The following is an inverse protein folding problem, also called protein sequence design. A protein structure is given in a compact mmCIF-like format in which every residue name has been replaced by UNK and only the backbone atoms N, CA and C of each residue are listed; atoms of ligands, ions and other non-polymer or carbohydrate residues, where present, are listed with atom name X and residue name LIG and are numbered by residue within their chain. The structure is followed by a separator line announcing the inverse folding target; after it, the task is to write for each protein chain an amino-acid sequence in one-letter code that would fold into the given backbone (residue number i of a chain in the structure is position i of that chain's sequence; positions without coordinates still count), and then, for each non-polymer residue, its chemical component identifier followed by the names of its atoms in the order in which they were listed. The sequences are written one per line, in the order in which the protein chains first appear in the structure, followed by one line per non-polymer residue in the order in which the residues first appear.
data_IF_634185360861
#
_entry.id   IF_634185360861
#
_cell.length_a   1.000
_cell.length_b   1.000
_cell.length_c   1.000
_cell.angle_alpha   90.00
_cell.angle_beta   90.00
_cell.angle_gamma   90.00
#
_symmetry.space_group_name_H-M   'P 1'
#
loop_
_entity.id
_entity.type
_entity.pdbx_description
1 polymer ?
#
# COMPACT_ATOMS: atom_id res chain seq x y z
N UNK A 1 40.28 9.79 -34.22
CA UNK A 1 39.84 8.62 -34.83
C UNK A 1 40.94 7.66 -33.36
N UNK A 2 40.13 6.75 -33.00
CA UNK A 2 40.33 5.94 -31.56
C UNK A 2 40.40 6.73 -30.39
N UNK A 3 39.89 6.55 -29.17
CA UNK A 3 39.69 5.20 -28.53
C UNK A 3 38.71 5.48 -27.17
N UNK A 4 37.41 4.22 -26.58
CA UNK A 4 36.74 4.69 -25.78
C UNK A 4 37.46 4.18 -24.63
N UNK A 5 36.31 4.94 -23.97
CA UNK A 5 35.88 3.96 -22.09
C UNK A 5 36.53 4.59 -21.32
N UNK A 6 36.00 5.60 -20.16
CA UNK A 6 36.11 5.21 -19.09
C UNK A 6 34.59 5.80 -18.35
N UNK A 7 33.91 5.26 -17.67
CA UNK A 7 32.97 4.73 -16.56
C UNK A 7 32.83 6.15 -15.75
N UNK A 8 31.63 6.63 -15.69
CA UNK A 8 31.23 7.30 -14.72
C UNK A 8 30.02 7.09 -14.24
N UNK A 9 29.47 5.53 -13.76
CA UNK A 9 28.09 4.75 -13.35
C UNK A 9 27.11 5.74 -12.47
N UNK A 10 26.08 6.68 -12.20
CA UNK A 10 25.37 7.00 -11.50
C UNK A 10 23.83 7.29 -12.42
N UNK A 11 23.55 7.14 -13.63
CA UNK A 11 22.62 6.57 -13.90
C UNK A 11 21.72 5.49 -13.63
N UNK A 12 20.86 5.05 -12.90
CA UNK A 12 19.95 3.73 -12.67
C UNK A 12 19.55 4.15 -11.86
N UNK A 13 18.79 4.98 -11.03
CA UNK A 13 17.89 4.94 -10.29
C UNK A 13 16.43 4.98 -11.20
N UNK A 14 16.37 4.01 -12.31
CA UNK A 14 15.22 3.52 -12.33
C UNK A 14 14.16 2.84 -11.58
N UNK A 15 13.16 3.72 -10.89
CA UNK A 15 12.14 2.91 -10.57
C UNK A 15 11.69 2.04 -11.28
N UNK A 16 12.54 0.72 -10.68
CA UNK A 16 11.49 -0.36 -11.43
C UNK A 16 10.05 -0.46 -11.10
N UNK A 17 9.32 0.08 -12.23
CA UNK A 17 7.99 0.04 -12.12
C UNK A 17 8.10 -1.80 -12.62
N UNK A 18 8.05 -2.56 -11.43
CA UNK A 18 7.49 -3.78 -11.37
C UNK A 18 6.70 -3.92 -12.15
N UNK A 19 6.18 -4.54 -13.03
CA UNK A 19 4.77 -4.07 -13.92
C UNK A 19 4.40 -5.37 -13.27
N UNK A 20 3.32 -4.96 -12.47
CA UNK A 20 2.45 -5.77 -11.63
C UNK A 20 1.32 -7.04 -13.03
N UNK A 21 1.27 -7.93 -12.56
CA UNK A 21 0.84 -8.95 -13.72
C UNK A 21 -0.40 -9.46 -12.56
N UNK A 22 -0.43 -9.41 -11.60
CA UNK A 22 -1.84 -9.91 -10.57
C UNK A 22 -2.44 -8.97 -10.91
N UNK A 23 -3.63 -9.37 -10.63
CA UNK A 23 -5.48 -9.06 -10.61
C UNK A 23 -5.50 -8.24 -9.71
N UNK A 24 -4.74 -8.66 -8.11
CA UNK A 24 -4.80 -8.16 -7.04
C UNK A 24 -3.64 -7.46 -6.36
N UNK A 25 -3.48 -6.28 -5.75
CA UNK A 25 -2.33 -5.52 -5.14
C UNK A 25 -2.94 -5.82 -3.63
N UNK A 26 -1.96 -5.65 -2.80
CA UNK A 26 -1.72 -5.58 -1.10
C UNK A 26 -0.97 -5.06 -1.03
N UNK A 27 -1.73 -3.78 -0.44
CA UNK A 27 -0.77 -2.06 -0.13
C UNK A 27 -1.05 -2.40 1.40
N UNK A 28 0.01 -2.16 2.11
CA UNK A 28 0.19 -2.32 3.81
C UNK A 28 0.51 -0.89 4.23
N UNK A 29 -0.33 0.21 4.32
CA UNK A 29 0.08 1.37 5.13
C UNK A 29 0.63 1.14 6.69
N UNK A 30 1.33 1.48 7.20
CA UNK A 30 1.76 1.88 8.35
C UNK A 30 2.94 2.30 8.85
N UNK A 31 2.92 3.32 10.05
CA UNK A 31 4.19 4.09 10.29
C UNK A 31 5.77 2.90 10.16
N UNK A 32 5.33 2.14 11.02
CA UNK A 32 6.41 0.90 11.44
C UNK A 32 6.34 -0.24 10.88
N UNK A 33 5.75 -0.15 9.67
CA UNK A 33 5.54 -1.15 8.57
C UNK A 33 6.79 -2.04 8.16
N UNK A 34 8.47 -1.30 8.83
CA UNK A 34 9.32 -2.30 8.31
C UNK A 34 10.07 -2.21 9.21
N UNK A 35 9.80 -1.79 10.29
CA UNK A 35 10.74 -1.61 11.69
C UNK A 35 10.40 -2.44 12.99
N UNK A 36 9.47 -3.52 12.65
CA UNK A 36 9.01 -4.07 13.89
C UNK A 36 9.61 -5.22 13.51
N UNK A 37 10.21 -6.46 14.37
CA UNK A 37 10.18 -7.99 13.93
C UNK A 37 8.79 -8.69 13.55
N UNK A 38 7.25 -8.50 13.88
CA UNK A 38 6.40 -8.84 14.07
C UNK A 38 6.02 -7.95 12.92
N UNK A 39 6.21 -6.60 12.52
CA UNK A 39 5.62 -6.81 11.01
C UNK A 39 6.26 -7.01 10.09
N UNK A 40 7.80 -7.29 10.09
CA UNK A 40 8.53 -7.83 9.03
C UNK A 40 8.11 -9.38 8.83
N UNK A 41 7.85 -10.46 10.15
CA UNK A 41 6.79 -11.52 10.12
C UNK A 41 5.72 -11.32 9.55
N UNK A 42 5.20 -10.46 9.86
CA UNK A 42 3.41 -10.32 9.06
C UNK A 42 3.67 -10.03 7.72
N UNK A 43 4.45 -9.56 7.07
CA UNK A 43 4.69 -8.98 5.39
C UNK A 43 5.32 -10.18 5.45
N UNK A 44 6.40 -11.43 6.10
CA UNK A 44 6.37 -12.79 5.15
C UNK A 44 5.74 -13.22 5.32
N UNK A 45 4.60 -13.37 5.90
CA UNK A 45 3.06 -14.41 6.04
C UNK A 45 2.12 -13.86 4.94
N UNK A 46 2.14 -12.48 4.43
CA UNK A 46 1.49 -11.98 3.73
C UNK A 46 1.91 -12.40 2.30
N UNK A 47 3.20 -12.21 2.24
CA UNK A 47 3.54 -12.63 1.15
C UNK A 47 3.64 -14.38 0.54
N UNK A 48 3.52 -15.42 1.72
CA UNK A 48 3.41 -16.70 1.18
C UNK A 48 1.68 -16.70 0.64
N UNK A 49 0.68 -15.67 0.71
CA UNK A 49 -0.49 -15.92 0.26
C UNK A 49 -0.86 -14.73 -0.76
N UNK A 50 -0.13 -13.74 -1.07
CA UNK A 50 -0.57 -12.66 -2.01
C UNK A 50 1.08 -12.45 -2.69
N UNK A 51 1.53 -12.99 -4.05
CA UNK A 51 2.41 -12.42 -4.97
C UNK A 51 2.88 -11.06 -4.82
N UNK A 52 1.55 -10.22 -5.02
CA UNK A 52 1.98 -8.83 -5.02
C UNK A 52 1.82 -7.73 -3.66
N UNK A 53 2.88 -7.42 -2.48
CA UNK A 53 2.91 -6.88 -1.22
C UNK A 53 3.97 -5.60 -1.37
N UNK A 54 3.16 -4.78 -1.36
CA UNK A 54 3.99 -3.25 -1.52
C UNK A 54 3.86 -2.42 -0.09
N UNK A 55 4.47 -2.30 0.52
CA UNK A 55 4.24 -1.57 2.14
C UNK A 55 4.78 -0.27 1.84
N UNK A 56 3.80 0.61 2.86
CA UNK A 56 4.43 2.45 2.90
C UNK A 56 4.29 2.52 4.60
N UNK A 57 5.66 3.26 4.37
CA UNK A 57 5.64 4.19 6.47
C UNK A 57 4.96 5.64 5.91
N UNK A 58 5.12 6.09 4.65
CA UNK A 58 4.39 7.74 4.83
C UNK A 58 3.08 7.78 3.83
N UNK A 59 2.23 8.50 3.68
CA UNK A 59 0.44 8.47 3.72
C UNK A 59 0.80 9.22 2.47
N UNK A 60 1.60 10.15 2.10
CA UNK A 60 1.73 10.71 1.04
C UNK A 60 1.91 9.81 -0.57
N UNK A 61 3.07 9.17 -0.23
CA UNK A 61 3.81 8.34 -0.90
C UNK A 61 2.55 6.93 -1.20
N UNK A 62 1.83 6.43 -0.22
CA UNK A 62 0.60 5.47 -0.27
C UNK A 62 -0.17 5.75 -1.27
N UNK A 63 -0.79 7.29 -0.68
CA UNK A 63 -1.66 7.95 -1.63
C UNK A 63 -1.35 8.39 -3.15
N UNK A 64 0.22 8.57 -3.24
CA UNK A 64 0.54 9.06 -5.02
C UNK A 64 0.42 7.61 -6.01
N UNK A 65 1.12 7.05 -4.86
CA UNK A 65 0.98 5.49 -5.23
C UNK A 65 0.08 4.76 -6.16
N UNK A 66 -1.39 4.98 -5.28
CA UNK A 66 -2.36 4.50 -5.81
C UNK A 66 -2.96 5.70 -6.70
N UNK A 67 -2.84 6.90 -6.78
CA UNK A 67 -3.23 7.42 -7.67
C UNK A 67 -2.83 7.81 -9.41
N UNK A 68 -1.80 7.41 -9.31
CA UNK A 68 -0.99 7.00 -10.05
C UNK A 68 -0.96 5.65 -11.23
N UNK A 69 -1.69 4.75 -10.33
CA UNK A 69 -2.25 3.38 -11.01
C UNK A 69 -4.04 3.33 -11.69
N UNK A 70 -3.45 4.17 -12.39
CA UNK A 70 -5.27 4.21 -13.29
C UNK A 70 -5.49 3.20 -14.19
N UNK A 71 -4.90 2.03 -14.04
CA UNK A 71 -5.31 0.66 -14.87
C UNK A 71 -6.22 0.33 -13.94
N UNK A 72 -7.61 0.01 -14.63
CA UNK A 72 -9.06 -0.06 -13.90
C UNK A 72 -9.06 -1.99 -13.89
N UNK A 73 -7.78 -2.82 -14.07
CA UNK A 73 -7.58 -3.86 -14.31
C UNK A 73 -7.04 -4.50 -12.93
N UNK A 74 -6.48 -3.16 -12.35
CA UNK A 74 -5.64 -3.88 -10.66
C UNK A 74 -6.78 -3.61 -9.96
N UNK A 75 -6.43 -4.38 -9.11
CA UNK A 75 -7.65 -4.14 -7.75
C UNK A 75 -6.79 -4.39 -6.26
N UNK A 76 -7.14 -3.18 -5.88
CA UNK A 76 -6.43 -3.04 -4.79
C UNK A 76 -6.95 -3.30 -3.16
N UNK A 77 -6.51 -3.77 -2.79
CA UNK A 77 -6.61 -4.18 -0.77
C UNK A 77 -5.81 -3.24 -0.35
N UNK A 78 -6.12 -2.40 0.54
CA UNK A 78 -5.54 -2.05 1.90
C UNK A 78 -5.43 -2.32 3.06
N UNK A 79 -4.52 -2.41 3.71
CA UNK A 79 -4.24 -2.41 4.88
C UNK A 79 -3.82 -1.65 5.42
N UNK A 80 -4.55 -1.04 6.61
CA UNK A 80 -4.08 0.51 7.23
C UNK A 80 -4.37 0.33 8.76
N UNK A 81 -3.01 0.86 9.44
CA UNK A 81 -3.51 1.49 10.80
C UNK A 81 -4.52 2.51 10.92
N UNK A 82 -5.62 2.42 11.85
CA UNK A 82 -6.26 3.12 12.51
C UNK A 82 -6.21 4.63 12.10
N UNK A 83 -5.11 5.17 12.82
CA UNK A 83 -4.47 6.35 12.69
C UNK A 83 -4.41 7.00 10.97
N UNK A 84 -3.58 6.06 10.42
CA UNK A 84 -3.42 6.32 8.86
C UNK A 84 -5.06 6.48 8.23
N UNK A 85 -5.65 5.42 8.32
CA UNK A 85 -7.01 5.04 7.85
C UNK A 85 -7.54 6.33 8.01
N UNK A 86 -8.00 7.09 8.86
CA UNK A 86 -8.88 7.83 9.09
C UNK A 86 -8.58 9.51 8.35
N UNK A 87 -7.29 9.57 8.34
CA UNK A 87 -7.45 10.63 7.06
C UNK A 87 -6.55 9.89 5.48
N UNK A 88 -6.23 8.77 5.32
CA UNK A 88 -6.09 8.19 3.69
C UNK A 88 -7.33 7.83 3.06
N UNK A 89 -8.28 7.04 4.06
CA UNK A 89 -9.44 6.59 2.90
C UNK A 89 -10.48 7.66 2.53
N UNK A 90 -10.69 8.77 3.37
CA UNK A 90 -10.89 9.74 2.82
C UNK A 90 -11.02 9.92 1.23
N UNK A 91 -9.40 10.03 0.98
CA UNK A 91 -9.09 10.36 -0.11
C UNK A 91 -8.75 9.58 -0.85
N UNK A 92 -8.76 8.33 -0.86
CA UNK A 92 -8.89 7.40 -1.94
C UNK A 92 -9.92 6.60 -2.19
N UNK A 93 -11.42 6.95 -1.31
CA UNK A 93 -12.54 5.75 -1.82
C UNK A 93 -12.92 6.29 -2.67
N UNK A 94 -12.87 6.81 -3.57
CA UNK A 94 -13.71 7.15 -4.64
C UNK A 94 -12.79 6.40 -6.05
N UNK A 95 -11.33 5.90 -5.55
CA UNK A 95 -10.53 5.26 -6.96
C UNK A 95 -11.00 3.77 -6.88
N UNK A 96 -11.83 3.41 -8.30
CA UNK A 96 -12.70 2.46 -8.64
C UNK A 96 -11.38 0.79 -8.29
N UNK A 97 -10.16 1.11 -8.45
CA UNK A 97 -9.19 -0.15 -7.97
C UNK A 97 -9.20 -0.37 -6.64
N UNK A 98 -9.93 0.43 -5.89
CA UNK A 98 -9.86 0.07 -4.69
C UNK A 98 -11.00 -0.81 -4.02
N UNK A 99 -10.83 -1.87 -4.17
CA UNK A 99 -11.93 -2.91 -3.28
C UNK A 99 -12.25 -3.29 -1.87
N UNK A 100 -10.82 -2.91 -1.31
CA UNK A 100 -10.98 -3.40 -0.11
C UNK A 100 -10.13 -2.73 0.94
N UNK A 101 -10.78 -2.35 2.13
CA UNK A 101 -9.79 -1.56 3.47
C UNK A 101 -9.36 -2.36 4.78
N UNK A 102 -8.88 -2.93 5.23
CA UNK A 102 -8.99 -3.24 6.44
C UNK A 102 -8.31 -2.55 7.73
N UNK A 103 -8.48 -2.20 8.70
CA UNK A 103 -8.47 -1.10 9.42
C UNK A 103 -7.82 -1.80 10.56
N UNK A 104 -6.70 -1.86 11.24
CA UNK A 104 -6.03 -2.86 11.91
C UNK A 104 -5.48 -1.43 13.12
N UNK A 105 -6.09 -1.64 14.30
CA UNK A 105 -6.22 -0.56 15.21
C UNK A 105 -6.25 -1.58 16.90
N UNK A 106 -5.64 -1.19 17.83
CA UNK A 106 -5.97 -1.21 19.37
C UNK A 106 -6.93 -1.19 19.77
N UNK A 107 -7.47 0.36 19.48
CA UNK A 107 -8.89 1.05 19.68
C UNK A 107 -10.14 1.01 18.99
N UNK A 108 -10.61 -0.11 18.55
CA UNK A 108 -11.45 -0.54 17.74
C UNK A 108 -12.60 0.17 17.88
N UNK A 109 -13.31 0.75 18.59
CA UNK A 109 -14.51 1.49 18.89
C UNK A 109 -14.51 3.01 18.63
N UNK A 110 -13.08 3.78 18.01
CA UNK A 110 -12.68 4.90 17.82
C UNK A 110 -12.88 5.07 16.43
N UNK A 111 -11.82 3.82 15.67
CA UNK A 111 -12.37 3.77 14.46
C UNK A 111 -13.60 3.21 13.59
N UNK A 112 -14.39 2.27 14.09
CA UNK A 112 -15.48 1.80 13.61
C UNK A 112 -16.47 3.23 13.01
N UNK A 113 -16.50 3.97 13.83
CA UNK A 113 -17.12 5.25 14.24
C UNK A 113 -17.25 5.74 12.93
N UNK A 114 -16.04 6.13 12.08
CA UNK A 114 -15.77 7.04 10.63
C UNK A 114 -16.06 5.56 9.59
N UNK A 115 -15.65 4.37 10.33
CA UNK A 115 -15.36 3.52 8.85
C UNK A 115 -16.99 3.07 8.22
N UNK A 116 -18.05 3.39 9.35
CA UNK A 116 -19.49 3.41 8.97
C UNK A 116 -19.41 4.49 7.75
N UNK A 117 -18.82 5.46 7.27
CA UNK A 117 -19.35 6.22 6.43
C UNK A 117 -18.87 5.93 5.15
N UNK A 118 -17.91 4.31 5.09
CA UNK A 118 -17.19 4.76 4.20
C UNK A 118 -17.36 2.36 4.12
N UNK A 119 -18.42 2.22 4.31
CA UNK A 119 -18.41 0.65 4.48
C UNK A 119 -18.98 -0.27 3.36
N UNK A 120 -19.15 0.62 2.01
CA UNK A 120 -18.77 -0.02 0.72
C UNK A 120 -17.31 -0.29 0.12
N UNK A 121 -16.43 -0.01 0.62
CA UNK A 121 -14.99 0.05 0.30
C UNK A 121 -14.50 -0.56 1.89
N UNK A 122 -14.67 -0.08 2.89
CA UNK A 122 -14.13 -0.68 4.77
C UNK A 122 -14.69 -2.12 4.75
N UNK A 123 -13.81 -3.29 4.84
CA UNK A 123 -14.10 -4.63 5.07
C UNK A 123 -14.51 -4.72 6.17
N UNK A 124 -13.07 -4.45 6.95
CA UNK A 124 -13.15 -4.82 8.23
C UNK A 124 -12.59 -4.00 9.44
N UNK A 125 -12.68 -3.58 10.59
CA UNK A 125 -11.82 -2.98 11.22
C UNK A 125 -11.31 -4.10 12.69
N UNK A 126 -10.03 -4.00 12.50
CA UNK A 126 -9.59 -5.36 13.37
C UNK A 126 -8.46 -5.40 14.47
N UNK A 127 -8.19 -6.18 15.46
CA UNK A 127 -7.23 -5.80 16.30
C UNK A 127 -6.39 -7.28 16.29
#
# INVERSE_FOLDING_TARGET
MASAVLNAVSSLAVDDEEKNVEIFSLLWLDKDVNTTEDNLQTQHKLRESINFLKTFNNLSTCEHWIGRHQTQDEKIILIVSGAYGKEIVPRIYHQPQLVGVYVYCLNKEIHEKWAKNYKDKVCAVVT
#
